data_IF_738737152406
#
_entry.id   IF_738737152406
#
_cell.length_a   1.000
_cell.length_b   1.000
_cell.length_c   1.000
_cell.angle_alpha   90.00
_cell.angle_beta   90.00
_cell.angle_gamma   90.00
#
_symmetry.space_group_name_H-M   'P 1'
#
loop_
_entity.id
_entity.type
_entity.pdbx_description
1 polymer ?
#
# COMPACT_ATOMS: atom_id res chain seq x y z
N UNK A 1 -14.21 1.44 14.84
CA UNK A 1 -14.50 1.10 13.89
C UNK A 1 -14.43 2.58 12.78
N UNK A 2 -14.31 2.64 11.39
CA UNK A 2 -14.20 3.32 10.38
C UNK A 2 -15.29 4.69 10.51
N UNK A 3 -14.89 5.87 10.62
CA UNK A 3 -15.99 7.38 10.56
C UNK A 3 -15.48 8.30 9.38
N UNK A 4 -16.79 8.72 8.76
CA UNK A 4 -16.74 9.36 8.04
C UNK A 4 -15.79 10.38 8.00
N UNK A 5 -14.92 10.61 7.21
CA UNK A 5 -14.18 12.05 7.04
C UNK A 5 -14.90 13.28 6.68
N UNK A 6 -16.41 13.00 6.52
CA UNK A 6 -17.05 14.76 5.91
C UNK A 6 -18.16 14.55 7.13
N UNK A 7 -18.82 13.81 7.65
CA UNK A 7 -20.19 13.97 8.53
C UNK A 7 -19.72 13.26 9.60
N UNK A 8 -18.48 12.87 10.04
CA UNK A 8 -18.27 12.17 11.19
C UNK A 8 -19.17 10.48 11.96
N UNK A 9 -19.75 10.14 10.37
CA UNK A 9 -21.18 9.13 10.89
C UNK A 9 -20.11 7.91 10.85
N UNK A 10 -20.89 7.64 12.27
CA UNK A 10 -20.51 5.98 12.39
C UNK A 10 -21.13 5.02 11.17
N UNK A 11 -22.41 5.38 10.65
CA UNK A 11 -22.60 4.44 9.73
C UNK A 11 -22.17 4.31 8.02
N UNK A 12 -21.38 3.68 8.06
CA UNK A 12 -20.91 3.40 6.82
C UNK A 12 -20.55 1.82 6.68
N UNK A 13 -20.82 1.59 5.24
CA UNK A 13 -21.20 0.41 4.56
C UNK A 13 -20.11 0.16 3.50
N UNK A 14 -19.45 -1.23 3.64
CA UNK A 14 -18.75 -1.48 2.06
C UNK A 14 -19.42 -1.16 0.57
N UNK A 15 -18.79 -0.82 -0.32
CA UNK A 15 -19.28 -0.24 -1.33
C UNK A 15 -19.15 -1.05 -1.97
N UNK A 16 -20.51 -1.40 -3.27
CA UNK A 16 -19.65 -2.56 -4.01
C UNK A 16 -18.85 -1.83 -5.49
N UNK A 17 -17.46 -2.73 -5.59
CA UNK A 17 -16.79 -2.45 -7.31
C UNK A 17 -18.04 -2.16 -8.48
N UNK A 18 -17.94 -0.84 -8.66
CA UNK A 18 -18.83 -1.15 -9.94
C UNK A 18 -17.29 -0.50 -11.23
N UNK A 19 -16.04 -0.21 -11.03
CA UNK A 19 -15.73 0.32 -12.01
C UNK A 19 -14.52 -0.25 -12.27
N UNK A 20 -13.78 -0.69 -13.02
CA UNK A 20 -12.27 -0.87 -13.35
C UNK A 20 -11.27 -0.92 -12.34
N UNK A 21 -11.06 0.63 -12.15
CA UNK A 21 -10.45 1.31 -11.23
C UNK A 21 -10.56 0.65 -9.43
N UNK A 22 -11.89 0.91 -9.50
CA UNK A 22 -12.23 0.21 -8.20
C UNK A 22 -11.73 -1.58 -8.22
N UNK A 23 -11.79 -2.14 -9.16
CA UNK A 23 -11.30 -3.95 -9.44
C UNK A 23 -9.67 -3.70 -9.33
N UNK A 24 -9.31 -2.49 -9.87
CA UNK A 24 -7.41 -2.55 -9.04
C UNK A 24 -6.97 -2.23 -7.75
N UNK A 25 -8.35 -1.16 -7.28
CA UNK A 25 -7.78 -0.95 -5.86
C UNK A 25 -8.31 -2.05 -4.77
N UNK A 26 -9.07 -2.98 -5.37
CA UNK A 26 -9.65 -3.94 -4.04
C UNK A 26 -8.73 -5.56 -4.72
N UNK A 27 -7.15 -5.33 -5.11
CA UNK A 27 -6.46 -5.99 -5.32
C UNK A 27 -5.50 -5.73 -4.45
N UNK A 28 -5.31 -4.12 -3.98
CA UNK A 28 -4.36 -3.72 -3.31
C UNK A 28 -5.01 -3.60 -1.67
N UNK A 29 -6.23 -4.72 -1.60
CA UNK A 29 -6.69 -4.26 -0.04
C UNK A 29 -7.60 -2.94 0.48
N UNK A 30 -7.57 -2.08 -0.70
CA UNK A 30 -8.08 -0.72 -1.04
C UNK A 30 -9.54 -0.48 -0.79
N UNK A 31 -10.32 -1.34 -0.30
CA UNK A 31 -11.84 -1.35 -0.06
C UNK A 31 -12.62 -0.16 -0.33
N UNK A 32 -13.36 0.11 -1.10
CA UNK A 32 -14.47 1.53 -0.91
C UNK A 32 -15.71 1.38 0.07
N UNK A 33 -15.53 2.42 0.94
CA UNK A 33 -16.25 2.51 1.66
C UNK A 33 -17.73 3.99 1.54
N UNK A 34 -19.20 3.49 1.84
CA UNK A 34 -20.18 4.67 1.53
C UNK A 34 -20.74 5.04 2.77
N UNK A 35 -20.26 6.18 3.27
CA UNK A 35 -21.03 6.74 4.33
C UNK A 35 -22.46 6.90 3.87
N UNK A 36 -23.43 6.44 4.57
CA UNK A 36 -25.07 6.56 4.50
C UNK A 36 -25.64 7.60 4.80
N UNK A 37 -25.15 8.56 5.48
CA UNK A 37 -25.59 9.90 5.83
C UNK A 37 -25.14 11.07 4.91
N UNK A 38 -23.54 10.98 4.61
CA UNK A 38 -23.52 12.34 3.51
C UNK A 38 -23.36 11.87 2.16
N UNK A 39 -23.37 10.32 2.23
CA UNK A 39 -23.27 9.79 0.70
C UNK A 39 -21.72 9.49 0.32
N UNK A 40 -20.93 9.92 0.95
CA UNK A 40 -19.52 10.19 0.98
C UNK A 40 -19.10 9.06 0.23
N UNK A 41 -18.01 8.78 -1.06
CA UNK A 41 -17.86 7.32 -1.03
C UNK A 41 -16.19 7.24 -1.28
N UNK A 42 -15.41 6.33 -0.77
CA UNK A 42 -13.83 7.15 -0.83
C UNK A 42 -12.95 5.60 -0.51
N UNK A 43 -12.12 5.46 -0.49
CA UNK A 43 -11.11 4.47 0.57
C UNK A 43 -10.36 4.76 1.53
N UNK A 44 -11.16 4.41 2.78
CA UNK A 44 -10.31 4.47 4.57
C UNK A 44 -9.26 4.23 4.38
N UNK A 45 -8.19 5.23 4.46
CA UNK A 45 -6.21 4.58 4.71
C UNK A 45 -6.48 3.57 6.02
N UNK A 46 -6.42 2.46 6.18
CA UNK A 46 -6.72 1.94 7.00
C UNK A 46 -5.28 2.61 8.36
N UNK A 47 -5.25 3.16 9.33
CA UNK A 47 -4.13 3.96 10.00
C UNK A 47 -3.44 2.47 10.40
N UNK A 48 -2.56 2.11 9.52
CA UNK A 48 -1.44 0.96 10.78
C UNK A 48 -1.61 1.82 11.83
N UNK A 49 -1.11 0.11 12.89
CA UNK A 49 -0.45 0.87 14.28
C UNK A 49 0.87 0.95 13.92
N UNK A 50 1.40 2.07 15.03
CA UNK A 50 3.04 2.85 15.08
C UNK A 50 3.64 1.73 14.32
N UNK A 51 3.73 0.57 15.06
CA UNK A 51 4.42 -0.96 15.32
C UNK A 51 4.78 -1.29 13.68
N UNK A 52 3.39 -1.69 13.49
CA UNK A 52 3.60 -1.76 12.12
C UNK A 52 3.56 -1.18 10.92
N UNK A 53 4.03 0.09 10.63
CA UNK A 53 4.06 1.05 9.71
C UNK A 53 5.80 0.61 10.49
N UNK A 54 6.53 0.98 11.26
CA UNK A 54 8.10 0.67 11.76
C UNK A 54 8.18 -0.58 11.32
N UNK A 55 7.77 -1.25 10.94
CA UNK A 55 8.03 -2.58 10.88
C UNK A 55 7.91 -2.66 9.21
N UNK A 56 7.24 -2.04 8.53
CA UNK A 56 7.28 -1.89 6.74
C UNK A 56 8.42 -1.02 6.81
N UNK A 57 8.66 0.15 7.81
CA UNK A 57 10.03 1.05 7.05
C UNK A 57 10.94 0.28 7.26
N UNK A 58 11.53 -0.60 8.16
CA UNK A 58 12.54 -1.74 8.35
C UNK A 58 12.82 -2.73 7.21
N UNK A 59 11.29 -2.92 6.97
CA UNK A 59 11.41 -4.11 5.71
C UNK A 59 12.06 -3.48 4.39
N UNK A 60 11.30 -2.60 4.21
CA UNK A 60 12.04 -1.41 2.62
C UNK A 60 13.39 -1.00 3.47
N UNK A 61 13.72 -0.73 3.87
CA UNK A 61 15.12 -0.25 4.23
C UNK A 61 16.57 -1.70 3.99
N UNK A 62 16.01 -2.41 4.77
CA UNK A 62 16.20 -4.00 4.25
C UNK A 62 16.48 -5.01 2.74
N UNK A 63 15.39 -4.38 1.94
CA UNK A 63 15.11 -4.43 0.70
C UNK A 63 15.90 -4.08 0.01
N UNK A 64 16.35 -2.40 0.08
CA UNK A 64 17.10 -1.62 -0.63
C UNK A 64 18.10 -1.75 -0.59
N UNK A 65 18.77 -2.30 0.69
CA UNK A 65 20.24 -3.02 1.04
C UNK A 65 20.69 -3.97 0.27
N UNK A 66 19.93 -4.83 0.36
CA UNK A 66 20.16 -6.44 -0.43
C UNK A 66 19.99 -6.02 -1.95
N UNK A 67 19.30 -5.39 -2.11
CA UNK A 67 19.17 -4.85 -3.58
C UNK A 67 20.35 -4.07 -4.21
N UNK A 68 21.09 -3.50 -3.56
CA UNK A 68 22.13 -3.28 -3.54
C UNK A 68 23.53 -3.77 -3.84
N UNK A 69 23.45 -4.40 -2.58
CA UNK A 69 24.57 -5.36 -2.28
C UNK A 69 24.59 -6.41 -4.08
N UNK A 70 23.09 -6.97 -4.17
CA UNK A 70 23.04 -7.97 -5.14
C UNK A 70 24.17 -6.94 -6.32
N UNK A 71 23.19 -6.03 -6.76
CA UNK A 71 24.12 -5.03 -7.90
C UNK A 71 24.69 -4.99 -8.17
N UNK A 72 25.69 -4.62 -7.00
CA UNK A 72 27.29 -4.28 -6.92
C UNK A 72 27.82 -5.63 -7.20
N UNK A 73 27.40 -6.88 -6.53
CA UNK A 73 27.86 -8.01 -6.92
C UNK A 73 27.98 -8.66 -8.18
N UNK A 74 26.95 -8.40 -9.25
CA UNK A 74 26.84 -9.12 -10.48
C UNK A 74 27.64 -8.24 -11.51
N UNK A 75 27.34 -6.64 -11.02
CA UNK A 75 28.74 -5.76 -11.30
C UNK A 75 29.77 -5.89 -11.56
N UNK A 76 30.22 -6.45 -10.72
CA UNK A 76 31.92 -6.39 -10.14
C UNK A 76 31.57 -7.93 -11.26
N UNK A 77 30.98 -8.85 -11.47
CA UNK A 77 31.21 -9.99 -11.75
C UNK A 77 31.12 -9.68 -13.16
N UNK A 78 30.34 -8.80 -13.74
CA UNK A 78 30.35 -8.31 -15.49
C UNK A 78 31.20 -7.78 -15.87
N UNK A 79 32.39 -7.26 -14.66
CA UNK A 79 33.16 -6.25 -15.69
C UNK A 79 34.42 -7.32 -14.92
N UNK A 80 34.32 -8.28 -14.44
CA UNK A 80 35.56 -9.42 -14.23
C UNK A 80 35.88 -10.63 -15.51
N UNK A 81 34.58 -10.79 -15.90
CA UNK A 81 33.95 -11.76 -16.52
C UNK A 81 33.90 -11.54 -18.67
N UNK A 82 33.32 -10.34 -18.14
CA UNK A 82 32.95 -10.25 -19.85
C UNK A 82 33.91 -9.34 -20.49
N UNK A 83 34.87 -8.37 -19.28
CA UNK A 83 35.57 -7.24 -20.17
C UNK A 83 37.11 -8.00 -20.30
N UNK A 84 37.80 -9.11 -18.91
CA UNK A 84 38.74 -9.65 -18.80
C UNK A 84 38.71 -11.04 -19.58
#
# INVERSE_FOLDING_TARGET
>A
MPICPKCESKRIKRSHTRTFKEKFLKNFNRRNFRCLDCGWRGIIKVKYTKEKEKLIIKRRKIFRYVTATIVTLVALFITKYLMG
#
